data_IF_973132727480
#
_entry.id   IF_973132727480
#
_cell.length_a   1.000
_cell.length_b   1.000
_cell.length_c   1.000
_cell.angle_alpha   90.00
_cell.angle_beta   90.00
_cell.angle_gamma   90.00
#
_symmetry.space_group_name_H-M   'P 1'
#
loop_
_entity.id
_entity.type
_entity.pdbx_description
1 polymer ?
#
# COMPACT_ATOMS: atom_id res chain seq x y z
N UNK A 1 5.21 -1.47 2.71
CA UNK A 1 5.89 -0.38 1.93
C UNK A 1 6.93 -0.66 1.30
N UNK A 2 7.62 -0.96 0.34
CA UNK A 2 8.53 -1.49 -0.63
C UNK A 2 9.62 0.12 -0.49
N UNK A 3 10.69 -0.08 -0.28
CA UNK A 3 11.49 1.22 -0.17
C UNK A 3 11.47 2.05 -1.15
N UNK A 4 10.86 1.15 -2.79
CA UNK A 4 10.66 1.92 -4.30
C UNK A 4 9.53 3.21 -4.16
N UNK A 5 8.30 2.03 -3.54
CA UNK A 5 6.98 2.93 -3.79
C UNK A 5 7.39 4.22 -2.86
N UNK A 6 7.47 4.30 -1.25
CA UNK A 6 8.44 5.03 -0.93
C UNK A 6 8.95 6.79 -1.16
N UNK A 7 10.20 5.90 -1.50
CA UNK A 7 10.89 6.90 -2.69
C UNK A 7 9.55 8.07 -4.05
N UNK A 8 9.03 6.61 -4.49
CA UNK A 8 8.22 7.38 -5.58
C UNK A 8 7.14 8.45 -4.96
N UNK A 9 6.05 8.26 -3.77
CA UNK A 9 5.33 9.13 -2.79
C UNK A 9 6.28 10.00 -2.77
N UNK A 10 7.18 9.94 -2.13
CA UNK A 10 8.17 11.43 -1.63
C UNK A 10 7.94 12.16 -3.07
N UNK A 11 8.58 11.31 -4.11
CA UNK A 11 9.02 12.41 -5.65
C UNK A 11 7.60 13.14 -5.96
N UNK A 12 6.08 11.99 -5.75
CA UNK A 12 5.21 12.37 -5.83
C UNK A 12 4.64 13.96 -4.94
N UNK A 13 4.89 14.05 -4.10
CA UNK A 13 4.24 14.94 -2.87
C UNK A 13 5.10 15.98 -2.97
N UNK A 14 6.66 16.03 -2.96
CA UNK A 14 7.76 17.00 -3.59
C UNK A 14 6.92 17.83 -4.93
N UNK A 15 6.70 17.05 -6.08
CA UNK A 15 5.95 17.42 -7.20
C UNK A 15 4.81 18.48 -7.00
N UNK A 16 3.63 17.64 -6.43
CA UNK A 16 3.16 18.92 -5.59
C UNK A 16 2.98 19.79 -5.17
N UNK A 17 3.86 20.05 -3.85
CA UNK A 17 4.16 21.31 -3.42
C UNK A 17 4.87 22.18 -4.54
N UNK A 18 5.53 22.27 -5.18
CA UNK A 18 6.41 22.72 -6.15
C UNK A 18 5.75 22.92 -7.66
N UNK A 19 4.28 22.43 -7.49
CA UNK A 19 3.81 23.20 -8.53
C UNK A 19 2.94 24.39 -8.76
N UNK A 20 3.07 25.09 -9.78
CA UNK A 20 2.32 26.24 -10.28
C UNK A 20 0.97 26.45 -10.59
N UNK A 21 0.72 25.22 -10.95
CA UNK A 21 -0.45 24.69 -12.13
C UNK A 21 -2.01 24.16 -11.23
N UNK A 22 -1.32 24.82 -9.50
CA UNK A 22 -2.23 23.96 -8.48
C UNK A 22 -2.13 24.80 -7.46
N UNK A 23 -3.89 25.13 -7.14
CA UNK A 23 -4.08 25.91 -6.38
C UNK A 23 -3.61 25.12 -4.78
N UNK A 24 -3.82 25.90 -3.82
CA UNK A 24 -3.84 25.70 -2.24
C UNK A 24 -4.26 24.63 -1.87
N UNK A 25 -6.14 24.67 -2.24
CA UNK A 25 -6.34 23.55 -1.72
C UNK A 25 -6.90 22.45 -2.28
N UNK A 26 -6.30 22.14 -4.02
CA UNK A 26 -5.38 21.19 -4.44
C UNK A 26 -4.23 20.42 -3.85
N UNK A 27 -3.37 21.29 -3.50
CA UNK A 27 -2.18 20.68 -3.17
C UNK A 27 -2.59 20.08 -2.10
N UNK A 28 -3.23 20.56 -0.89
CA UNK A 28 -3.99 20.38 0.48
C UNK A 28 -4.25 18.66 0.10
N UNK A 29 -4.98 18.93 -0.88
CA UNK A 29 -6.38 17.66 -0.94
C UNK A 29 -5.16 16.40 -1.53
N UNK A 30 -4.17 16.89 -2.26
CA UNK A 30 -3.39 15.65 -3.18
C UNK A 30 -2.50 15.20 -2.19
N UNK A 31 -1.80 15.73 -1.49
CA UNK A 31 -0.71 15.91 0.07
C UNK A 31 -2.04 14.47 0.62
N UNK A 32 -2.87 14.59 1.09
CA UNK A 32 -3.73 14.14 1.92
C UNK A 32 -3.46 12.43 1.25
N UNK A 33 -4.25 12.35 -0.33
CA UNK A 33 -4.51 11.05 -1.19
C UNK A 33 -3.18 10.15 -1.03
N UNK A 34 -2.44 11.13 -0.89
CA UNK A 34 -0.75 10.14 -1.23
C UNK A 34 -0.25 9.89 0.52
N UNK A 35 -0.46 10.43 1.33
CA UNK A 35 -0.37 9.94 2.57
C UNK A 35 -1.70 8.78 2.87
N UNK A 36 -2.54 8.63 2.39
CA UNK A 36 -3.71 7.70 2.69
C UNK A 36 -3.20 6.37 1.89
N UNK A 37 -2.63 6.73 0.90
CA UNK A 37 -2.05 5.52 0.08
C UNK A 37 -0.72 4.94 0.52
N UNK A 38 0.01 5.71 1.30
CA UNK A 38 1.21 5.13 2.12
C UNK A 38 0.45 3.79 3.20
N UNK A 39 -0.62 4.48 3.75
CA UNK A 39 -1.20 3.82 4.56
C UNK A 39 -1.95 2.30 4.31
N UNK A 40 -2.46 2.36 2.95
CA UNK A 40 -2.79 1.45 2.54
C UNK A 40 -2.07 0.64 1.81
N UNK A 41 -1.12 0.66 1.43
CA UNK A 41 0.01 0.09 0.96
C UNK A 41 0.62 -0.63 2.35
N UNK A 42 1.07 -0.01 3.50
CA UNK A 42 1.17 -0.97 4.87
C UNK A 42 -0.17 -1.28 4.94
N UNK A 43 -0.95 -1.82 5.00
CA UNK A 43 -2.53 -2.35 5.30
C UNK A 43 -2.41 -3.69 4.45
N UNK A 44 -2.02 -3.38 3.45
CA UNK A 44 -2.16 -4.64 2.20
C UNK A 44 -1.14 -5.37 2.55
N UNK A 45 -0.22 -4.76 2.99
CA UNK A 45 1.13 -6.19 2.95
C UNK A 45 0.77 -6.75 4.31
N UNK A 46 0.16 -6.11 5.47
CA UNK A 46 -0.35 -6.66 6.52
C UNK A 46 -1.52 -8.02 6.73
N UNK A 47 -2.32 -7.78 5.54
CA UNK A 47 -3.48 -8.00 5.20
C UNK A 47 -2.77 -9.66 4.36
N UNK A 48 -1.77 -9.31 3.65
CA UNK A 48 -1.48 -10.34 2.78
C UNK A 48 -0.45 -11.44 3.75
N UNK A 49 0.21 -10.78 4.77
CA UNK A 49 1.15 -11.70 5.70
C UNK A 49 -0.32 -12.58 6.58
N UNK A 50 -0.97 -11.84 6.78
CA UNK A 50 -2.18 -12.68 7.62
C UNK A 50 -2.99 -13.75 6.93
N UNK A 51 -3.67 -13.34 5.53
CA UNK A 51 -3.68 -14.36 4.61
C UNK A 51 -3.06 -15.71 4.37
N UNK A 52 -1.55 -15.35 4.34
CA UNK A 52 -0.61 -16.49 4.08
C UNK A 52 -0.58 -17.67 5.58
N UNK A 53 -0.64 -16.57 6.68
CA UNK A 53 -0.41 -16.96 8.04
C UNK A 53 -1.98 -18.39 7.72
N UNK A 54 -3.13 -18.06 7.52
CA UNK A 54 -4.30 -18.81 7.90
C UNK A 54 -4.08 -19.82 6.77
N UNK A 55 -3.94 -19.41 5.29
CA UNK A 55 -3.31 -20.34 4.20
C UNK A 55 -2.08 -21.48 4.66
N UNK A 56 -1.19 -21.27 5.44
CA UNK A 56 0.08 -22.57 6.14
C UNK A 56 -1.18 -23.32 6.80
N UNK A 57 -2.26 -22.98 7.35
CA UNK A 57 -2.32 -23.73 8.20
C UNK A 57 -3.57 -24.53 7.79
N UNK A 58 -4.24 -23.98 6.90
CA UNK A 58 -5.32 -25.17 6.36
C UNK A 58 -4.42 -25.65 4.88
N UNK A 59 -3.20 -25.56 4.22
CA UNK A 59 -2.76 -26.10 3.54
C UNK A 59 -2.52 -27.36 3.53
N UNK A 60 -1.86 -28.09 4.98
CA UNK A 60 -2.06 -29.53 5.08
C UNK A 60 -3.69 -30.26 5.21
N UNK A 61 -4.49 -29.46 5.87
CA UNK A 61 -5.94 -30.00 5.85
C UNK A 61 -5.96 -30.21 4.08
N UNK A 62 -5.69 -29.22 3.31
CA UNK A 62 -5.92 -29.47 2.29
C UNK A 62 -5.44 -30.83 1.56
N UNK A 63 -3.90 -31.09 1.34
CA UNK A 63 -3.53 -32.39 0.47
C UNK A 63 -4.23 -33.37 1.14
N UNK A 64 -4.45 -33.25 2.88
CA UNK A 64 -5.06 -34.48 3.57
C UNK A 64 -6.24 -34.98 2.84
N UNK A 65 -6.77 -34.26 2.19
CA UNK A 65 -8.41 -33.98 1.87
C UNK A 65 -7.84 -34.33 -0.02
N UNK A 66 -6.58 -34.53 -0.26
CA UNK A 66 -6.13 -34.41 -2.37
C UNK A 66 -6.77 -33.73 -2.75
N UNK A 67 -7.29 -31.92 -2.21
CA UNK A 67 -7.10 -31.04 -2.84
C UNK A 67 -6.43 -30.45 -3.65
N UNK A 68 -5.19 -30.75 -3.32
CA UNK A 68 -3.84 -29.97 -3.64
C UNK A 68 -2.87 -30.93 -3.64
#
# INVERSE_FOLDING_TARGET
>A
MSQTNATHLEKIKEAVHLSDKMSSEEKSSSVKIIEEWAVEDKAMGLLTEQLLKVSSGIKPILAELGLI
#
